data_IF_988107620123
#
_entry.id   IF_988107620123
#
_cell.length_a   1.000
_cell.length_b   1.000
_cell.length_c   1.000
_cell.angle_alpha   90.00
_cell.angle_beta   90.00
_cell.angle_gamma   90.00
#
_symmetry.space_group_name_H-M   'P 1'
#
loop_
_entity.id
_entity.type
_entity.pdbx_description
1 polymer ?
#
# COMPACT_ATOMS: atom_id res chain seq x y z
N UNK A 1 22.23 -51.86 -17.86
CA UNK A 1 21.04 -51.75 -17.97
C UNK A 1 20.55 -50.65 -16.81
N UNK A 2 19.97 -49.80 -16.05
CA UNK A 2 19.41 -48.96 -15.26
C UNK A 2 18.61 -48.17 -16.09
N UNK A 3 17.69 -48.58 -16.12
CA UNK A 3 15.69 -47.73 -16.37
C UNK A 3 15.75 -46.82 -15.36
N UNK A 4 16.15 -45.64 -15.43
CA UNK A 4 15.84 -44.36 -14.36
C UNK A 4 14.42 -43.74 -14.60
N UNK A 5 13.41 -44.02 -13.34
CA UNK A 5 11.97 -43.77 -13.18
C UNK A 5 12.45 -42.00 -13.40
N UNK A 6 11.54 -41.59 -14.09
CA UNK A 6 11.22 -40.38 -14.05
C UNK A 6 10.23 -39.87 -13.14
N UNK A 7 10.39 -39.79 -11.83
CA UNK A 7 9.60 -38.87 -11.00
C UNK A 7 8.81 -38.06 -11.55
N UNK A 8 7.36 -38.14 -11.77
CA UNK A 8 6.35 -37.51 -12.77
C UNK A 8 6.47 -36.38 -11.83
N UNK A 9 6.51 -35.60 -12.83
CA UNK A 9 6.30 -34.01 -11.66
C UNK A 9 4.71 -33.83 -11.40
N UNK A 10 3.89 -33.86 -10.14
CA UNK A 10 2.70 -34.05 -9.68
C UNK A 10 1.98 -32.39 -10.08
N UNK A 11 0.98 -33.15 -10.68
CA UNK A 11 0.25 -31.47 -11.06
C UNK A 11 0.16 -30.64 -10.01
N UNK A 12 0.03 -29.36 -10.68
CA UNK A 12 -0.04 -28.34 -9.76
C UNK A 12 -1.11 -28.23 -9.09
N UNK A 13 -0.99 -28.44 -7.53
CA UNK A 13 -2.08 -28.82 -6.47
C UNK A 13 -3.10 -27.32 -6.74
N UNK A 14 -4.22 -27.32 -6.73
CA UNK A 14 -5.45 -26.16 -7.08
C UNK A 14 -5.31 -25.33 -5.69
N UNK A 15 -5.86 -24.20 -5.92
CA UNK A 15 -5.59 -23.03 -5.20
C UNK A 15 -6.67 -23.38 -3.79
N UNK A 16 -7.48 -23.97 -4.08
CA UNK A 16 -8.22 -24.57 -2.62
C UNK A 16 -7.30 -25.73 -1.95
N UNK A 17 -7.16 -26.37 -2.37
CA UNK A 17 -5.99 -27.34 -1.97
C UNK A 17 -4.57 -26.51 -1.13
N UNK A 18 -4.02 -25.88 -1.79
CA UNK A 18 -2.90 -24.86 -1.34
C UNK A 18 -3.59 -23.72 0.11
N UNK A 19 -4.53 -23.64 -0.16
CA UNK A 19 -5.23 -22.48 1.23
C UNK A 19 -5.57 -23.19 2.14
N UNK A 20 -6.07 -24.65 1.96
CA UNK A 20 -6.47 -25.80 3.17
C UNK A 20 -5.03 -26.16 3.95
N UNK A 21 -4.23 -26.05 3.00
CA UNK A 21 -2.90 -26.54 3.54
C UNK A 21 -2.07 -25.46 4.32
N UNK A 22 -2.52 -24.32 4.44
CA UNK A 22 -1.92 -23.45 5.23
C UNK A 22 -2.15 -23.46 6.62
N UNK A 23 -1.37 -23.16 7.52
CA UNK A 23 -1.94 -22.94 8.89
C UNK A 23 -2.80 -22.06 9.50
N UNK A 24 -3.85 -22.40 10.41
CA UNK A 24 -4.79 -22.01 10.97
C UNK A 24 -4.73 -20.54 10.73
N UNK A 25 -3.86 -20.13 11.64
CA UNK A 25 -3.35 -18.41 11.80
C UNK A 25 -3.47 -18.08 10.47
N UNK A 26 -2.76 -18.43 10.02
CA UNK A 26 -2.30 -17.33 8.50
C UNK A 26 -3.76 -17.33 7.71
N UNK A 27 -4.44 -19.02 7.43
CA UNK A 27 -6.06 -18.49 6.93
C UNK A 27 -7.06 -17.71 7.83
N UNK A 28 -6.86 -17.91 8.87
CA UNK A 28 -7.58 -16.73 9.51
C UNK A 28 -7.11 -15.27 9.72
N UNK A 29 -5.49 -14.94 9.56
CA UNK A 29 -5.01 -13.92 9.00
C UNK A 29 -5.16 -13.49 7.47
N UNK A 30 -5.36 -14.01 6.64
CA UNK A 30 -5.98 -13.46 5.25
C UNK A 30 -7.95 -12.97 5.20
N UNK A 31 -8.66 -14.43 5.94
CA UNK A 31 -10.30 -13.96 5.98
C UNK A 31 -10.22 -12.28 7.02
N UNK A 32 -9.64 -12.03 7.97
CA UNK A 32 -9.24 -11.39 8.72
C UNK A 32 -9.03 -9.54 8.01
N UNK A 33 -7.85 -10.29 7.44
CA UNK A 33 -7.39 -8.80 6.53
C UNK A 33 -8.14 -8.80 5.30
N UNK A 34 -9.00 -9.44 4.42
CA UNK A 34 -9.92 -9.18 4.03
C UNK A 34 -11.72 -8.36 4.38
N UNK A 35 -12.06 -9.16 5.00
CA UNK A 35 -12.89 -8.77 5.93
C UNK A 35 -12.60 -7.42 6.58
N UNK A 36 -11.06 -7.04 7.23
CA UNK A 36 -11.26 -5.75 7.67
C UNK A 36 -10.41 -4.76 6.35
N UNK A 37 -10.06 -4.58 5.51
CA UNK A 37 -9.98 -3.72 4.15
C UNK A 37 -11.50 -4.00 3.34
N UNK A 38 -12.25 -4.64 3.30
CA UNK A 38 -13.64 -4.45 3.03
C UNK A 38 -14.37 -4.10 4.17
N UNK A 39 -14.01 -3.39 5.08
CA UNK A 39 -14.74 -2.56 6.42
C UNK A 39 -14.45 -1.28 6.54
N UNK A 40 -12.93 -0.71 5.72
CA UNK A 40 -12.23 0.04 5.45
C UNK A 40 -13.15 1.24 4.74
N UNK A 41 -14.79 1.48 5.04
CA UNK A 41 -15.17 2.34 4.64
C UNK A 41 -15.39 3.94 4.69
N UNK A 42 -14.52 4.31 6.04
CA UNK A 42 -14.65 5.70 6.10
C UNK A 42 -13.48 6.65 5.36
N UNK A 43 -12.09 5.87 5.25
CA UNK A 43 -11.19 6.88 4.36
C UNK A 43 -11.62 7.25 3.04
N UNK A 44 -12.06 6.38 2.28
CA UNK A 44 -12.66 6.95 1.19
C UNK A 44 -13.46 7.87 0.65
N UNK A 45 -13.85 8.53 2.04
CA UNK A 45 -15.77 9.43 2.48
C UNK A 45 -15.47 10.65 3.19
N UNK A 46 -13.80 10.27 3.57
CA UNK A 46 -13.80 11.34 4.72
C UNK A 46 -13.64 12.81 4.98
N UNK A 47 -12.87 13.34 3.08
CA UNK A 47 -13.34 14.51 2.98
C UNK A 47 -14.56 14.61 2.50
N UNK A 48 -15.51 14.11 1.90
CA UNK A 48 -16.91 14.57 1.72
C UNK A 48 -17.42 14.67 3.32
N UNK A 49 -17.36 13.67 4.40
CA UNK A 49 -17.79 13.88 5.62
C UNK A 49 -17.35 15.48 6.51
N UNK A 50 -15.82 15.41 6.29
CA UNK A 50 -15.40 16.56 7.27
C UNK A 50 -16.23 18.08 6.46
N UNK A 51 -16.45 17.86 4.88
CA UNK A 51 -16.79 19.46 4.30
C UNK A 51 -18.61 19.12 4.80
N UNK A 52 -19.14 18.12 4.44
CA UNK A 52 -20.59 18.35 4.36
C UNK A 52 -20.83 18.04 5.34
N UNK A 53 -20.46 17.00 6.43
CA UNK A 53 -21.39 16.54 7.77
C UNK A 53 -20.49 17.60 9.05
N UNK A 54 -19.53 18.18 8.91
CA UNK A 54 -18.85 19.36 9.89
C UNK A 54 -18.74 20.40 9.40
N UNK A 55 -19.06 20.71 8.97
CA UNK A 55 -18.98 22.05 7.83
C UNK A 55 -17.74 22.79 7.41
N UNK A 56 -16.84 22.24 7.51
CA UNK A 56 -15.40 22.33 7.50
C UNK A 56 -15.11 22.68 5.79
N UNK A 57 -14.64 24.05 5.95
CA UNK A 57 -13.82 24.19 4.52
C UNK A 57 -12.86 23.23 3.90
N UNK A 58 -12.92 23.12 2.46
CA UNK A 58 -12.19 22.45 1.94
C UNK A 58 -10.45 22.05 2.08
N UNK A 59 -10.08 23.83 2.48
CA UNK A 59 -8.48 23.70 2.79
C UNK A 59 -8.58 23.25 4.12
N UNK A 60 -9.43 23.84 5.12
CA UNK A 60 -9.51 23.23 6.16
C UNK A 60 -9.22 21.77 6.03
N UNK A 61 -10.37 20.97 5.57
CA UNK A 61 -10.97 19.17 5.68
C UNK A 61 -9.54 19.21 5.07
N UNK A 62 -8.80 19.34 3.98
CA UNK A 62 -7.48 18.64 3.72
C UNK A 62 -5.75 18.91 4.34
N UNK A 63 -6.00 20.19 5.22
CA UNK A 63 -5.09 20.14 6.09
C UNK A 63 -5.29 18.76 7.10
N UNK A 64 -6.75 19.00 8.03
CA UNK A 64 -6.81 17.72 8.69
C UNK A 64 -6.43 16.72 8.37
N UNK A 65 -6.80 15.89 6.86
CA UNK A 65 -6.27 15.06 6.53
C UNK A 65 -4.76 14.64 6.00
N UNK A 66 -4.38 15.80 5.67
CA UNK A 66 -2.92 15.73 5.73
C UNK A 66 -1.96 15.76 6.69
N UNK A 67 -2.47 16.21 7.83
CA UNK A 67 -1.53 16.17 9.13
C UNK A 67 -1.87 14.68 10.21
N UNK A 68 -3.17 14.38 9.93
CA UNK A 68 -3.55 13.13 10.53
C UNK A 68 -3.20 12.41 9.48
N UNK A 69 -2.78 11.80 8.06
CA UNK A 69 -2.27 10.76 7.12
C UNK A 69 -0.68 10.53 7.67
N UNK A 70 -0.16 11.42 8.52
CA UNK A 70 1.30 11.36 9.02
C UNK A 70 1.46 9.53 9.54
N UNK A 71 -0.28 9.88 10.37
CA UNK A 71 -0.48 9.06 11.04
C UNK A 71 -0.22 7.48 10.70
N UNK A 72 -0.19 7.55 9.27
CA UNK A 72 0.30 6.25 8.58
C UNK A 72 1.74 5.77 8.36
N UNK A 73 2.16 6.74 8.50
CA UNK A 73 4.11 6.88 8.77
C UNK A 73 4.52 6.29 10.21
N UNK A 74 4.07 6.58 10.92
CA UNK A 74 4.64 6.59 12.04
C UNK A 74 3.65 5.05 12.80
N UNK A 75 2.34 4.64 12.46
CA UNK A 75 1.96 3.57 12.37
C UNK A 75 3.10 2.31 11.82
N UNK A 76 3.61 2.43 10.57
CA UNK A 76 4.14 1.68 9.70
C UNK A 76 5.58 1.39 10.52
N UNK A 77 6.14 3.10 11.17
CA UNK A 77 7.85 2.77 11.99
C UNK A 77 7.68 2.24 13.20
N UNK A 78 6.02 2.75 13.93
CA UNK A 78 5.76 1.35 14.92
C UNK A 78 5.75 0.28 15.30
N UNK A 79 5.70 -0.59 14.16
CA UNK A 79 4.74 -1.66 13.93
C UNK A 79 5.88 -2.60 14.22
N UNK A 80 7.59 -2.17 13.90
CA UNK A 80 8.19 -3.64 14.04
C UNK A 80 8.74 -3.66 15.12
N UNK A 81 9.32 -2.45 16.19
CA UNK A 81 9.11 -2.23 17.76
C UNK A 81 7.85 -2.82 18.39
N UNK A 82 6.57 -2.71 18.12
CA UNK A 82 5.51 -3.60 18.92
C UNK A 82 5.58 -4.49 18.09
N UNK A 83 5.72 -5.25 17.14
CA UNK A 83 5.99 -6.15 17.05
C UNK A 83 6.97 -7.42 17.90
N UNK A 84 8.08 -7.01 18.24
CA UNK A 84 9.48 -7.18 19.05
C UNK A 84 8.81 -6.81 20.42
N UNK A 85 8.13 -6.24 20.85
CA UNK A 85 7.95 -6.03 22.54
C UNK A 85 6.66 -6.95 23.07
N UNK A 86 5.86 -7.16 21.71
CA UNK A 86 4.49 -7.64 22.37
C UNK A 86 3.53 -9.05 21.92
N UNK A 87 4.61 -9.06 20.15
CA UNK A 87 4.50 -10.07 19.17
C UNK A 87 3.32 -9.76 18.48
N UNK A 88 3.18 -10.58 17.34
CA UNK A 88 2.75 -10.18 16.08
C UNK A 88 1.26 -10.15 16.81
N UNK A 89 0.38 -10.61 17.04
CA UNK A 89 -0.86 -11.05 17.21
C UNK A 89 -1.26 -9.57 17.61
N UNK A 90 -0.19 -9.57 18.91
CA UNK A 90 -0.85 -8.22 19.96
C UNK A 90 -0.79 -6.97 19.02
N UNK A 91 0.29 -6.70 18.34
CA UNK A 91 0.55 -5.49 17.23
C UNK A 91 -0.74 -5.53 16.71
N UNK A 92 -1.16 -6.84 15.76
CA UNK A 92 -1.79 -6.80 15.07
C UNK A 92 -3.55 -6.54 15.76
N UNK A 93 -3.47 -6.36 17.02
CA UNK A 93 -4.88 -6.43 17.72
C UNK A 93 -4.78 -4.73 17.93
N UNK A 94 -3.53 -4.41 18.19
CA UNK A 94 -3.41 -3.13 19.05
C UNK A 94 -3.88 -2.04 17.63
N UNK A 95 -3.55 -2.27 16.48
CA UNK A 95 -3.44 -1.39 15.12
C UNK A 95 -5.03 -1.38 14.55
N UNK A 96 -5.84 -2.79 14.77
CA UNK A 96 -7.23 -2.58 14.81
C UNK A 96 -8.18 -1.57 15.63
N UNK A 97 -7.67 -2.09 17.44
CA UNK A 97 -8.44 -1.29 18.07
C UNK A 97 -8.25 0.36 18.02
N UNK A 98 -6.42 0.95 17.59
CA UNK A 98 -6.42 2.27 17.80
C UNK A 98 -7.05 2.58 16.18
N UNK A 99 -7.03 1.84 15.40
CA UNK A 99 -8.14 2.33 14.79
C UNK A 99 -9.43 2.82 14.85
N UNK A 100 -9.91 1.46 15.17
CA UNK A 100 -11.36 1.86 15.86
C UNK A 100 -11.80 3.16 16.71
N UNK A 101 -10.44 2.84 17.98
CA UNK A 101 -10.44 4.40 18.44
C UNK A 101 -10.63 5.53 17.98
N UNK A 102 -9.62 5.90 17.08
CA UNK A 102 -10.00 7.07 16.23
C UNK A 102 -11.13 7.19 15.65
N UNK A 103 -11.75 6.29 15.24
CA UNK A 103 -13.27 6.46 14.05
C UNK A 103 -14.03 6.50 14.95
N UNK A 104 -14.13 5.99 16.19
CA UNK A 104 -15.19 6.40 17.26
C UNK A 104 -15.04 7.61 17.43
N UNK A 105 -14.06 7.99 18.12
CA UNK A 105 -13.87 9.78 18.40
C UNK A 105 -14.33 10.37 17.24
N UNK A 106 -13.71 10.50 15.88
CA UNK A 106 -14.59 11.10 14.65
C UNK A 106 -16.02 10.84 14.55
N UNK A 107 -16.37 9.62 14.91
CA UNK A 107 -17.90 9.23 14.25
C UNK A 107 -19.03 10.11 15.57
N UNK A 108 -18.35 10.35 16.87
CA UNK A 108 -19.02 10.51 17.88
C UNK A 108 -18.92 12.04 18.75
N UNK A 109 -17.21 12.37 18.37
CA UNK A 109 -16.77 13.86 19.23
C UNK A 109 -17.43 15.40 18.13
N UNK A 110 -17.97 16.15 18.66
CA UNK A 110 -17.89 17.64 18.17
C UNK A 110 -16.75 18.21 19.05
N UNK A 111 -15.70 18.94 17.86
CA UNK A 111 -15.23 19.43 18.49
C UNK A 111 -14.16 20.52 17.67
N UNK A 112 -12.83 21.33 18.20
CA UNK A 112 -11.90 22.13 17.33
C UNK A 112 -11.76 21.42 16.51
N UNK A 113 -11.34 21.50 15.21
CA UNK A 113 -10.94 21.20 14.01
C UNK A 113 -9.86 20.07 14.26
N UNK A 114 -9.05 20.85 15.02
CA UNK A 114 -7.54 20.30 15.47
C UNK A 114 -7.91 18.38 16.15
N UNK A 115 -9.18 18.37 16.52
CA UNK A 115 -9.59 17.12 17.35
C UNK A 115 -9.72 15.84 16.44
N UNK A 116 -10.46 16.41 15.26
CA UNK A 116 -10.48 15.48 13.92
C UNK A 116 -9.09 15.10 13.19
N UNK A 117 -8.18 15.99 13.62
CA UNK A 117 -6.73 15.91 12.85
C UNK A 117 -6.18 14.98 13.78
N UNK A 118 -6.45 14.69 15.29
CA UNK A 118 -5.67 14.42 15.97
C UNK A 118 -6.69 12.52 15.92
N UNK A 119 -7.69 12.62 16.30
CA UNK A 119 -8.57 11.30 16.18
C UNK A 119 -8.46 10.48 14.90
N UNK A 120 -8.12 11.81 13.81
CA UNK A 120 -7.53 10.61 12.54
C UNK A 120 -6.29 10.25 12.26
N UNK A 121 -5.32 11.11 12.92
CA UNK A 121 -3.97 10.39 13.28
C UNK A 121 -3.96 9.09 13.88
N UNK A 122 -4.71 9.20 15.14
CA UNK A 122 -4.64 7.46 15.85
C UNK A 122 -5.24 6.98 15.05
N UNK A 123 -6.14 7.09 14.13
CA UNK A 123 -7.24 5.71 13.41
C UNK A 123 -5.95 5.34 12.52
N UNK A 124 -5.29 6.48 11.85
CA UNK A 124 -4.29 5.96 10.72
C UNK A 124 -3.08 5.78 11.39
N UNK A 125 -2.50 5.59 12.48
CA UNK A 125 -1.74 4.87 13.71
C UNK A 125 -1.69 3.15 12.97
N UNK A 126 -3.13 3.10 13.82
CA UNK A 126 -3.06 1.40 13.61
C UNK A 126 -3.50 1.16 12.04
N UNK A 127 -4.13 1.65 11.53
CA UNK A 127 -4.22 1.25 9.67
C UNK A 127 -2.63 1.27 9.18
N UNK A 128 -1.96 2.39 9.28
CA UNK A 128 -0.35 2.13 8.64
C UNK A 128 0.37 0.91 9.75
N UNK A 129 -0.11 0.25 11.37
CA UNK A 129 0.59 -0.52 11.63
C UNK A 129 0.31 -1.90 11.23
N UNK A 130 -0.91 -2.43 10.53
CA UNK A 130 -1.45 -3.28 10.23
C UNK A 130 -1.07 -4.01 9.60
N UNK A 131 -0.34 -3.95 8.35
CA UNK A 131 0.09 -4.30 7.60
C UNK A 131 1.61 -5.29 7.16
N UNK A 132 2.51 -4.41 7.64
CA UNK A 132 4.15 -4.98 8.53
C UNK A 132 3.73 -5.39 9.45
N UNK A 133 3.20 -5.75 10.42
CA UNK A 133 2.44 -6.55 11.41
C UNK A 133 2.01 -8.29 10.76
N UNK A 134 1.18 -7.56 10.14
CA UNK A 134 0.69 -8.84 9.11
C UNK A 134 1.80 -9.44 8.36
N UNK A 135 2.50 -8.92 7.54
CA UNK A 135 3.46 -9.59 6.76
C UNK A 135 4.70 -10.41 7.57
N UNK A 136 4.96 -9.33 9.17
CA UNK A 136 5.41 -10.08 10.01
C UNK A 136 5.08 -11.87 10.26
N UNK A 137 3.84 -11.87 10.21
CA UNK A 137 2.87 -12.63 10.76
C UNK A 137 3.09 -13.96 9.64
N UNK A 138 3.41 -13.84 8.33
CA UNK A 138 3.39 -14.46 7.04
C UNK A 138 4.66 -15.16 7.20
N UNK A 139 5.56 -14.42 7.14
CA UNK A 139 7.11 -14.41 7.38
C UNK A 139 7.29 -15.67 8.58
N UNK A 140 6.93 -15.57 9.32
CA UNK A 140 6.74 -16.17 10.41
C UNK A 140 6.27 -17.68 10.60
N UNK A 141 4.96 -17.69 9.83
CA UNK A 141 4.17 -19.05 10.51
C UNK A 141 4.20 -20.16 8.91
N UNK A 142 4.78 -19.34 7.28
CA UNK A 142 5.00 -19.96 6.45
C UNK A 142 5.91 -20.28 6.37
N UNK A 143 5.84 -21.79 5.48
CA UNK A 143 7.43 -22.78 5.10
C UNK A 143 7.80 -21.59 3.78
N UNK A 144 9.35 -21.77 3.76
CA UNK A 144 9.94 -20.65 1.96
C UNK A 144 9.41 -21.10 1.13
N UNK A 145 8.35 -22.51 0.93
CA UNK A 145 7.83 -22.67 -0.21
C UNK A 145 6.11 -22.61 -0.09
N UNK A 146 5.82 -21.75 1.07
CA UNK A 146 4.06 -21.66 1.21
C UNK A 146 4.20 -20.21 1.03
N UNK A 147 5.29 -19.21 1.44
CA UNK A 147 5.19 -17.31 1.68
C UNK A 147 5.18 -16.94 0.03
N UNK A 148 5.12 -17.59 -1.23
CA UNK A 148 4.95 -16.85 -1.86
C UNK A 148 3.26 -16.72 -2.52
N UNK A 149 2.98 -17.83 -2.11
CA UNK A 149 1.26 -17.88 -2.21
C UNK A 149 0.61 -17.09 -0.71
N UNK A 150 1.12 -17.55 0.21
CA UNK A 150 0.69 -16.75 1.01
C UNK A 150 0.53 -14.93 0.90
N UNK A 151 2.09 -14.80 0.46
CA UNK A 151 1.77 -13.03 -0.27
C UNK A 151 0.68 -12.99 -1.51
N UNK A 152 0.19 -13.83 -1.84
CA UNK A 152 -0.21 -13.33 -3.42
C UNK A 152 -1.97 -13.62 -2.95
N UNK A 153 -2.03 -14.72 -2.01
CA UNK A 153 -3.54 -14.42 -1.22
C UNK A 153 -3.90 -12.87 -0.43
N UNK A 154 -2.71 -12.72 0.59
CA UNK A 154 -2.81 -11.50 1.33
C UNK A 154 -3.07 -10.06 0.10
N UNK A 155 -2.56 -10.00 -1.36
CA UNK A 155 -2.43 -9.01 -1.88
C UNK A 155 -3.79 -9.20 -2.69
N UNK A 156 -4.34 -10.55 -3.35
CA UNK A 156 -5.92 -10.66 -3.45
C UNK A 156 -6.61 -9.95 -2.96
N UNK A 157 -6.74 -10.99 -1.36
CA UNK A 157 -7.44 -10.32 -0.28
C UNK A 157 -7.78 -8.77 -0.06
N UNK A 158 -6.60 -8.50 -0.10
CA UNK A 158 -6.42 -6.51 0.40
C UNK A 158 -6.92 -5.89 -1.08
N UNK A 159 -6.83 -6.49 -2.45
CA UNK A 159 -7.40 -5.60 -3.84
C UNK A 159 -8.79 -5.88 -3.75
N UNK A 160 -8.96 -6.78 -3.32
CA UNK A 160 -11.11 -7.46 -3.43
C UNK A 160 -11.43 -6.99 -2.27
N UNK A 161 -11.23 -6.70 -0.84
CA UNK A 161 -11.13 -5.78 0.00
C UNK A 161 -11.53 -4.04 -0.43
N UNK A 162 -10.43 -3.75 -1.18
CA UNK A 162 -10.52 -2.29 -1.19
C UNK A 162 -11.94 -2.21 -2.32
N UNK A 163 -11.85 -3.28 -3.47
CA UNK A 163 -12.87 -2.84 -4.03
C UNK A 163 -14.56 -2.83 -3.13
N UNK A 164 -14.67 -3.63 -2.51
CA UNK A 164 -15.73 -3.97 -1.99
C UNK A 164 -16.32 -2.74 -0.49
N UNK A 165 -15.19 -2.54 -0.05
CA UNK A 165 -14.83 -1.32 1.45
C UNK A 165 -15.85 -0.30 0.66
N UNK A 166 -15.23 0.58 -0.22
CA UNK A 166 -15.85 1.73 -0.30
C UNK A 166 -17.64 1.93 -0.47
N UNK A 167 -17.80 0.81 -2.11
CA UNK A 167 -19.23 0.35 -2.18
C UNK A 167 -20.22 0.26 -1.05
N UNK A 168 -19.82 -0.66 0.09
CA UNK A 168 -20.27 -0.63 1.34
C UNK A 168 -20.23 0.83 2.30
N UNK A 169 -19.20 1.17 2.30
CA UNK A 169 -19.46 2.60 2.85
C UNK A 169 -20.06 3.54 2.48
N UNK A 170 -19.88 3.33 1.48
CA UNK A 170 -21.07 4.38 0.13
C UNK A 170 -22.52 4.59 0.62
N UNK A 171 -22.96 3.10 0.24
CA UNK A 171 -24.39 2.79 1.06
C UNK A 171 -24.60 2.91 2.08
N UNK A 172 -23.62 2.63 3.37
CA UNK A 172 -23.67 3.05 4.61
C UNK A 172 -24.23 4.34 4.84
N UNK A 173 -23.31 5.36 4.49
CA UNK A 173 -22.50 6.88 4.27
C UNK A 173 -24.50 7.66 3.93
N UNK A 174 -24.75 6.57 3.13
CA UNK A 174 -25.76 7.22 2.08
C UNK A 174 -27.62 6.86 3.79
N UNK A 175 -27.21 6.27 4.05
CA UNK A 175 -27.89 6.38 5.33
C UNK A 175 -27.41 7.35 6.34
N UNK A 176 -26.77 7.31 7.11
CA UNK A 176 -25.92 8.01 7.80
C UNK A 176 -24.10 7.81 7.98
N UNK A 177 -23.40 9.21 8.40
CA UNK A 177 -22.41 8.56 8.84
C UNK A 177 -21.99 7.74 9.86
N UNK A 178 -23.10 7.99 11.11
CA UNK A 178 -22.83 7.27 12.12
C UNK A 178 -22.93 5.60 11.92
N UNK A 179 -23.59 5.32 10.69
CA UNK A 179 -24.22 3.98 10.48
C UNK A 179 -22.43 3.42 9.58
N UNK A 180 -22.34 4.53 9.05
CA UNK A 180 -20.58 3.98 8.47
C UNK A 180 -19.43 3.98 9.52
N UNK A 181 -19.55 5.17 10.09
CA UNK A 181 -18.36 4.74 11.42
C UNK A 181 -18.52 3.47 12.16
N UNK A 182 -19.88 3.16 12.52
CA UNK A 182 -20.26 2.05 13.43
C UNK A 182 -19.99 0.35 12.59
N UNK A 183 -19.97 0.70 11.56
CA UNK A 183 -19.86 -0.82 10.67
C UNK A 183 -18.31 -0.77 10.45
N UNK A 184 -17.26 0.31 10.51
CA UNK A 184 -16.15 0.55 10.41
C UNK A 184 -15.30 -0.71 11.66
N UNK A 185 -15.85 0.52 12.67
CA UNK A 185 -15.19 0.35 14.34
C UNK A 185 -15.90 -1.55 14.64
N UNK A 186 -16.97 -1.70 14.12
CA UNK A 186 -17.48 -3.19 14.34
C UNK A 186 -17.10 -4.10 13.66
N UNK A 187 -16.88 -4.25 12.40
CA UNK A 187 -15.81 -4.70 11.31
C UNK A 187 -13.96 -5.05 11.96
N UNK A 188 -13.60 -3.39 12.41
CA UNK A 188 -12.67 -3.69 12.98
C UNK A 188 -11.86 -4.73 14.33
N UNK A 189 -13.17 -4.19 15.16
CA UNK A 189 -13.35 -5.35 16.59
C UNK A 189 -13.65 -6.93 16.43
N UNK A 190 -14.35 -6.85 15.49
CA UNK A 190 -14.90 -8.26 15.55
C UNK A 190 -13.31 -8.95 14.94
N UNK A 191 -12.64 -7.96 13.84
CA UNK A 191 -11.58 -8.89 13.24
C UNK A 191 -10.71 -9.33 14.33
N UNK A 192 -10.29 -7.92 15.44
CA UNK A 192 -9.46 -8.22 16.60
C UNK A 192 -9.73 -9.03 17.33
N UNK A 193 -10.94 -9.38 17.77
CA UNK A 193 -11.19 -10.61 18.56
C UNK A 193 -11.25 -11.98 17.93
N UNK A 194 -11.30 -12.13 16.52
CA UNK A 194 -11.11 -13.56 16.02
C UNK A 194 -9.80 -13.55 15.78
N UNK A 195 -8.76 -12.39 15.57
CA UNK A 195 -7.33 -12.82 15.57
C UNK A 195 -6.53 -13.40 16.99
N UNK A 196 -7.37 -12.29 18.39
CA UNK A 196 -6.74 -12.51 19.39
C UNK A 196 -7.27 -13.95 19.93
N UNK A 197 -8.57 -14.78 19.33
CA UNK A 197 -8.91 -16.30 19.79
C UNK A 197 -8.10 -17.27 19.21
N UNK A 198 -7.59 -16.89 17.67
CA UNK A 198 -7.55 -17.86 16.87
C UNK A 198 -6.06 -18.01 16.60
N UNK A 199 -5.12 -17.03 16.55
CA UNK A 199 -3.58 -16.38 16.39
C UNK A 199 -2.81 -16.95 17.34
N UNK A 200 -2.19 -17.87 17.72
CA UNK A 200 -1.29 -18.15 18.72
C UNK A 200 -0.68 -16.99 19.52
N UNK A 201 -0.32 -16.67 20.61
CA UNK A 201 1.02 -15.72 21.35
C UNK A 201 2.44 -16.47 20.90
N UNK A 202 2.81 -15.21 20.12
CA UNK A 202 4.16 -15.70 19.92
C UNK A 202 4.64 -15.90 21.49
N UNK A 203 5.11 -16.75 21.34
CA UNK A 203 6.44 -17.29 22.22
C UNK A 203 7.74 -16.92 22.13
N UNK A 204 7.96 -17.10 20.93
CA UNK A 204 9.36 -16.26 19.80
C UNK A 204 10.01 -15.22 20.37
N UNK A 205 9.57 -14.57 21.38
CA UNK A 205 10.08 -12.91 21.37
C UNK A 205 12.12 -13.37 22.18
N UNK A 206 13.03 -14.05 20.80
CA UNK A 206 14.10 -14.28 20.91
C UNK A 206 15.09 -14.69 19.56
N UNK A 207 14.51 -14.84 18.25
CA UNK A 207 15.09 -15.25 17.02
C UNK A 207 15.05 -13.59 16.79
N UNK A 208 16.01 -12.41 17.06
CA UNK A 208 16.35 -11.13 16.83
C UNK A 208 16.05 -10.69 15.56
N UNK A 209 14.91 -10.31 14.93
CA UNK A 209 14.82 -9.99 13.09
C UNK A 209 16.14 -9.44 13.01
N UNK A 210 16.90 -9.27 12.19
CA UNK A 210 18.22 -8.45 12.09
C UNK A 210 17.65 -7.29 12.04
N UNK A 211 18.68 -6.70 13.21
CA UNK A 211 18.54 -5.50 13.60
C UNK A 211 18.01 -4.61 12.43
N UNK A 212 17.02 -3.41 12.65
CA UNK A 212 16.33 -3.04 11.28
C UNK A 212 17.80 -1.79 11.63
N UNK A 213 18.77 -1.84 10.78
CA UNK A 213 19.82 -1.22 10.12
C UNK A 213 20.12 0.15 11.38
N UNK A 214 20.80 0.28 12.45
CA UNK A 214 20.04 1.44 12.94
C UNK A 214 20.24 2.56 12.49
N UNK A 215 19.88 3.74 12.84
CA UNK A 215 19.47 5.20 12.91
C UNK A 215 21.44 5.73 12.20
N UNK A 216 21.89 4.78 11.14
CA UNK A 216 22.90 5.44 10.52
C UNK A 216 22.40 6.22 9.63
N UNK A 217 23.17 7.84 9.93
CA UNK A 217 23.11 9.01 9.02
C UNK A 217 23.11 8.09 7.68
N UNK A 218 22.09 8.73 6.99
CA UNK A 218 21.74 8.23 5.71
C UNK A 218 23.33 9.41 4.77
N UNK A 219 24.18 8.05 4.57
CA UNK A 219 25.16 8.24 3.92
C UNK A 219 24.64 8.22 2.24
N UNK A 220 24.25 9.70 1.64
CA UNK A 220 24.21 9.11 0.29
C UNK A 220 25.32 9.15 -0.72
N UNK A 221 26.59 8.86 -0.06
CA UNK A 221 27.50 8.46 -0.43
C UNK A 221 27.80 7.27 -1.75
N UNK A 222 27.90 6.88 -3.10
CA UNK A 222 27.95 6.01 -3.93
C UNK A 222 26.10 5.75 -3.88
N UNK A 223 25.48 6.56 -3.90
CA UNK A 223 24.27 6.60 -4.01
C UNK A 223 23.71 6.64 -6.06
N UNK A 224 23.51 5.59 -6.77
CA UNK A 224 23.66 5.98 -8.48
C UNK A 224 22.64 7.23 -8.40
N UNK A 225 22.53 8.52 -8.69
CA UNK A 225 22.20 9.41 -8.60
C UNK A 225 20.55 9.13 -9.88
N UNK A 226 20.91 8.51 -11.02
CA UNK A 226 19.74 7.98 -11.71
C UNK A 226 18.19 7.50 -10.70
N UNK A 227 18.68 6.34 -9.77
CA UNK A 227 18.16 5.70 -9.03
C UNK A 227 16.69 6.93 -7.76
N UNK A 228 17.44 7.26 -7.32
CA UNK A 228 17.03 8.93 -6.37
C UNK A 228 16.27 9.91 -7.70
N UNK A 229 16.66 10.46 -8.52
CA UNK A 229 15.88 11.09 -9.12
C UNK A 229 14.53 10.14 -9.76
N UNK A 230 14.55 8.84 -10.19
CA UNK A 230 13.49 8.26 -10.52
C UNK A 230 12.67 8.06 -9.68
N UNK A 231 12.71 8.02 -8.20
CA UNK A 231 12.56 7.83 -6.73
C UNK A 231 11.32 8.75 -6.78
N UNK A 232 12.31 10.49 -6.98
CA UNK A 232 11.75 11.18 -6.53
C UNK A 232 10.86 12.02 -7.70
N UNK A 233 11.05 12.09 -8.67
CA UNK A 233 10.07 11.75 -10.02
C UNK A 233 8.65 10.90 -9.53
N UNK A 234 8.82 10.07 -9.02
CA UNK A 234 7.48 8.92 -8.77
C UNK A 234 6.43 10.26 -8.37
N UNK A 235 6.92 11.21 -7.55
CA UNK A 235 6.19 11.91 -6.55
C UNK A 235 5.04 12.33 -7.97
N UNK A 236 5.48 12.67 -9.03
CA UNK A 236 4.37 13.42 -10.19
C UNK A 236 3.40 12.11 -10.62
N UNK A 237 3.36 10.81 -10.04
CA UNK A 237 2.39 9.67 -10.56
C UNK A 237 1.98 9.70 -9.01
N UNK A 238 2.58 9.28 -8.17
CA UNK A 238 1.87 9.47 -6.70
C UNK A 238 0.80 10.73 -6.43
N UNK A 239 1.12 11.89 -6.75
CA UNK A 239 0.44 13.47 -6.28
C UNK A 239 -1.25 13.04 -7.06
N UNK A 240 -1.55 12.96 -8.28
CA UNK A 240 -2.67 12.79 -8.68
C UNK A 240 -3.43 11.23 -8.07
N UNK A 241 -2.53 10.26 -7.54
CA UNK A 241 -3.31 9.42 -7.22
C UNK A 241 -3.91 9.66 -5.97
N UNK A 242 -3.07 10.49 -4.73
CA UNK A 242 -3.42 11.25 -3.60
C UNK A 242 -4.87 12.18 -3.87
N UNK A 243 -4.43 13.03 -4.81
CA UNK A 243 -5.40 14.03 -5.86
C UNK A 243 -7.19 13.13 -5.60
N UNK A 244 -7.06 12.40 -6.49
CA UNK A 244 -8.25 11.66 -6.30
C UNK A 244 -8.83 10.74 -5.34
N UNK A 245 -8.47 10.61 -4.25
CA UNK A 245 -7.90 9.67 -3.17
C UNK A 245 -9.25 11.12 -1.98
N UNK A 246 -8.76 12.67 -2.30
CA UNK A 246 -9.32 13.40 -1.69
C UNK A 246 -10.31 14.43 -2.43
N UNK A 247 -10.18 14.63 -3.67
CA UNK A 247 -10.82 15.57 -4.80
C UNK A 247 -12.30 15.06 -5.43
N UNK A 248 -11.60 13.65 -5.92
CA UNK A 248 -13.07 12.94 -6.75
C UNK A 248 -14.13 12.76 -5.70
N UNK A 249 -14.30 11.81 -4.77
CA UNK A 249 -14.92 12.11 -3.53
C UNK A 249 -16.20 12.98 -3.73
N UNK A 250 -15.20 14.10 -3.32
CA UNK A 250 -15.84 15.47 -3.12
C UNK A 250 -16.43 16.06 -4.16
N UNK A 251 -16.10 16.24 -5.47
CA UNK A 251 -16.57 16.78 -7.06
C UNK A 251 -17.86 15.71 -7.01
N UNK A 252 -17.67 14.64 -6.91
CA UNK A 252 -19.06 13.72 -7.29
C UNK A 252 -20.00 13.59 -6.60
N UNK A 253 -20.10 13.98 -4.75
CA UNK A 253 -21.33 14.51 -4.38
C UNK A 253 -21.29 16.21 -4.20
N UNK A 254 -20.39 17.08 -4.44
CA UNK A 254 -20.50 18.26 -4.86
C UNK A 254 -20.93 18.92 -6.33
N UNK A 255 -20.25 18.63 -7.18
CA UNK A 255 -20.82 18.99 -8.71
C UNK A 255 -21.80 17.86 -9.34
N UNK A 256 -21.89 16.52 -9.17
CA UNK A 256 -22.92 15.86 -9.65
C UNK A 256 -24.04 15.67 -8.37
N UNK A 257 -24.37 16.63 -7.33
CA UNK A 257 -24.99 15.83 -6.48
C UNK A 257 -25.43 14.47 -6.13
N UNK A 258 -24.38 13.46 -6.71
CA UNK A 258 -24.52 12.15 -6.60
C UNK A 258 -24.40 11.97 -4.86
N UNK A 259 -24.68 10.70 -4.41
CA UNK A 259 -24.87 10.25 -3.17
C UNK A 259 -23.24 9.75 -3.21
N UNK A 260 -23.09 9.09 -1.98
CA UNK A 260 -22.03 8.79 -1.55
C UNK A 260 -21.46 6.97 -1.98
N UNK A 261 -23.01 6.55 -2.03
CA UNK A 261 -22.96 5.18 -2.71
C UNK A 261 -22.24 5.10 -3.72
N UNK A 262 -22.47 6.31 -5.26
CA UNK A 262 -21.88 6.26 -6.27
C UNK A 262 -20.10 6.82 -6.53
N UNK A 263 -19.70 7.15 -5.01
CA UNK A 263 -18.45 7.29 -4.81
C UNK A 263 -17.94 5.56 -4.77
N UNK A 264 -18.61 4.63 -3.59
CA UNK A 264 -17.95 3.28 -3.47
C UNK A 264 -18.22 2.53 -4.84
N UNK A 265 -19.08 3.02 -6.59
CA UNK A 265 -18.97 2.18 -7.40
C UNK A 265 -17.40 2.70 -7.90
N UNK A 266 -17.20 4.02 -8.10
CA UNK A 266 -15.82 4.41 -8.74
C UNK A 266 -14.80 3.45 -8.49
N UNK A 267 -14.65 3.50 -6.74
CA UNK A 267 -14.02 2.68 -6.45
C UNK A 267 -13.80 1.13 -6.49
N UNK A 268 -14.91 0.15 -7.13
CA UNK A 268 -15.18 -0.71 -7.54
C UNK A 268 -14.75 -0.88 -8.58
N UNK A 269 -15.08 -0.37 -9.86
CA UNK A 269 -14.83 0.40 -10.71
C UNK A 269 -12.92 -0.15 -11.15
N UNK A 270 -12.50 0.70 -10.30
CA UNK A 270 -10.87 0.98 -9.67
C UNK A 270 -10.26 -0.74 -10.04
N UNK A 271 -11.00 -1.14 -9.07
CA UNK A 271 -10.46 -2.57 -8.02
C UNK A 271 -10.67 -3.87 -8.86
N UNK A 272 -11.76 -3.43 -9.63
CA UNK A 272 -12.51 -4.37 -10.69
C UNK A 272 -11.54 -4.49 -12.17
N UNK A 273 -10.73 -3.43 -12.46
CA UNK A 273 -9.66 -2.99 -13.48
C UNK A 273 -8.39 -3.58 -12.85
N UNK A 274 -8.27 -2.90 -11.86
CA UNK A 274 -6.77 -3.78 -11.11
C UNK A 274 -6.98 -5.52 -10.59
N UNK A 275 -7.85 -5.64 -10.36
CA UNK A 275 -7.82 -6.98 -10.07
C UNK A 275 -8.17 -8.09 -11.65
N UNK A 276 -8.82 -7.77 -12.67
CA UNK A 276 -8.91 -8.20 -14.10
C UNK A 276 -7.85 -8.16 -14.87
N UNK A 277 -7.03 -6.81 -14.54
CA UNK A 277 -5.88 -6.76 -15.69
C UNK A 277 -4.58 -6.63 -15.13
N UNK A 278 -4.45 -6.49 -13.81
CA UNK A 278 -3.51 -6.05 -13.42
C UNK A 278 -2.02 -7.40 -13.39
N UNK A 279 -3.06 -8.81 -13.46
CA UNK A 279 -2.02 -9.78 -13.55
C UNK A 279 -1.46 -9.98 -15.48
N UNK A 280 -2.79 -9.73 -15.92
CA UNK A 280 -2.20 -9.84 -17.29
C UNK A 280 -1.22 -8.97 -18.25
N UNK A 281 -1.83 -7.42 -17.60
CA UNK A 281 -0.72 -5.91 -17.66
C UNK A 281 0.73 -6.57 -17.31
N UNK A 282 0.87 -6.80 -16.25
CA UNK A 282 2.07 -7.07 -15.26
C UNK A 282 3.11 -8.08 -16.58
N UNK A 283 2.37 -9.17 -16.71
CA UNK A 283 2.88 -9.84 -17.76
C UNK A 283 3.98 -9.65 -18.93
N UNK A 284 3.15 -8.93 -19.76
CA UNK A 284 3.51 -7.95 -20.42
C UNK A 284 4.37 -6.28 -20.27
N UNK A 285 4.03 -5.78 -19.57
CA UNK A 285 5.23 -4.93 -19.07
C UNK A 285 6.46 -5.03 -18.52
N UNK A 286 6.52 -6.49 -18.24
CA UNK A 286 8.07 -7.32 -18.54
C UNK A 286 8.61 -6.92 -19.77
N UNK A 287 7.77 -7.17 -21.02
CA UNK A 287 8.67 -6.97 -21.86
C UNK A 287 9.28 -5.53 -22.52
N UNK A 288 8.68 -4.72 -21.60
CA UNK A 288 8.69 -2.70 -22.35
C UNK A 288 10.08 -2.58 -21.66
N UNK A 289 10.79 -1.53 -22.25
CA UNK A 289 11.61 -0.63 -21.43
C UNK A 289 10.94 -0.05 -20.71
N UNK A 290 11.73 0.83 -19.21
CA UNK A 290 10.83 1.32 -18.38
C UNK A 290 10.65 2.59 -18.45
N UNK A 291 11.51 3.38 -18.99
CA UNK A 291 10.95 4.39 -19.71
C UNK A 291 9.73 4.81 -20.32
N UNK A 292 9.61 3.53 -21.41
CA UNK A 292 8.42 3.61 -21.85
C UNK A 292 7.17 3.43 -21.36
N UNK A 293 7.42 2.64 -20.43
CA UNK A 293 6.16 2.41 -19.19
C UNK A 293 5.84 3.33 -18.68
N UNK A 294 6.89 4.35 -17.79
CA UNK A 294 6.73 5.59 -17.49
C UNK A 294 5.96 6.56 -18.01
N UNK A 295 6.56 7.21 -19.56
CA UNK A 295 5.86 7.88 -20.07
C UNK A 295 4.13 7.39 -20.49
N UNK A 296 3.98 5.99 -20.81
CA UNK A 296 2.56 5.33 -21.31
C UNK A 296 1.42 5.28 -19.55
N UNK A 297 2.49 5.52 -18.81
CA UNK A 297 1.55 5.45 -17.57
C UNK A 297 1.25 7.23 -17.44
N UNK A 298 2.16 8.07 -17.39
CA UNK A 298 1.71 9.57 -17.73
C UNK A 298 0.59 9.73 -18.76
N UNK A 299 1.41 9.15 -19.53
CA UNK A 299 0.11 9.49 -20.57
C UNK A 299 -1.49 9.33 -20.16
N UNK A 300 -1.58 7.89 -19.67
CA UNK A 300 -2.60 7.23 -19.59
C UNK A 300 -3.79 8.02 -18.04
N UNK A 301 -2.95 8.63 -17.00
CA UNK A 301 -2.91 9.46 -16.32
C UNK A 301 -3.10 10.62 -16.67
N UNK A 302 -2.68 11.70 -17.58
CA UNK A 302 -2.97 12.70 -18.30
C UNK A 302 -4.20 12.52 -18.68
N UNK A 303 -4.34 12.21 -19.68
CA UNK A 303 -5.70 11.27 -20.48
C UNK A 303 -7.25 11.22 -19.51
N UNK A 304 -6.89 9.98 -18.62
CA UNK A 304 -7.98 9.89 -17.46
C UNK A 304 -8.48 11.16 -16.61
N UNK A 305 -7.42 12.27 -16.63
CA UNK A 305 -7.78 13.13 -15.65
C UNK A 305 -8.37 14.39 -16.60
N UNK A 306 -7.90 14.25 -18.14
CA UNK A 306 -8.41 15.50 -19.04
C UNK A 306 -10.19 14.67 -19.51
N UNK A 307 -10.03 13.18 -19.48
CA UNK A 307 -11.32 13.07 -19.61
C UNK A 307 -12.85 13.32 -18.67
N UNK A 308 -11.82 13.99 -17.19
CA UNK A 308 -12.95 14.66 -16.25
C UNK A 308 -12.81 16.10 -16.52
N UNK A 309 -12.28 16.59 -17.19
CA UNK A 309 -11.66 18.07 -17.17
C UNK A 309 -12.69 18.42 -18.44
N UNK A 310 -12.69 18.20 -19.57
CA UNK A 310 -14.08 18.41 -20.97
C UNK A 310 -15.19 18.16 -20.17
N UNK A 311 -15.47 17.01 -19.28
CA UNK A 311 -17.03 16.86 -18.86
C UNK A 311 -17.35 16.28 -17.48
N UNK A 312 -17.81 16.70 -16.38
CA UNK A 312 -17.85 16.00 -15.20
C UNK A 312 -19.16 15.38 -15.28
N UNK A 313 -19.36 14.20 -15.64
CA UNK A 313 -20.86 13.64 -15.77
C UNK A 313 -19.86 12.04 -15.54
N UNK A 314 -21.04 11.77 -14.85
CA UNK A 314 -20.85 10.05 -14.55
C UNK A 314 -20.33 9.20 -15.64
N UNK A 315 -20.87 9.22 -16.71
CA UNK A 315 -19.75 8.60 -17.57
C UNK A 315 -18.81 9.11 -17.33
N UNK A 316 -18.21 10.33 -18.16
CA UNK A 316 -16.81 10.58 -17.90
C UNK A 316 -15.98 10.70 -16.36
N UNK A 317 -16.64 10.56 -15.47
CA UNK A 317 -16.21 9.29 -14.00
C UNK A 317 -15.78 8.00 -14.12
N UNK A 318 -16.36 7.69 -14.86
CA UNK A 318 -16.02 5.78 -15.09
C UNK A 318 -15.24 5.49 -16.11
N UNK A 319 -15.59 6.30 -16.86
CA UNK A 319 -14.37 6.15 -18.08
C UNK A 319 -13.09 6.71 -17.89
N UNK A 320 -12.73 7.91 -17.15
CA UNK A 320 -11.88 8.31 -16.37
C UNK A 320 -11.36 7.60 -15.21
N UNK A 321 -12.24 7.03 -14.72
CA UNK A 321 -11.59 5.86 -13.64
C UNK A 321 -10.73 4.42 -14.82
N UNK A 322 -11.62 3.96 -15.40
CA UNK A 322 -11.00 2.86 -16.07
C UNK A 322 -9.43 3.42 -16.92
N UNK A 323 -9.09 4.46 -17.42
CA UNK A 323 -7.72 5.10 -18.04
C UNK A 323 -6.73 4.88 -17.12
N UNK A 324 -7.11 6.06 -16.05
CA UNK A 324 -6.00 6.20 -14.60
C UNK A 324 -5.86 5.32 -13.84
N UNK A 325 -6.69 4.40 -13.95
CA UNK A 325 -6.26 2.72 -13.21
C UNK A 325 -4.87 2.10 -14.12
N UNK A 326 -5.21 2.01 -15.45
CA UNK A 326 -4.47 1.47 -16.11
C UNK A 326 -2.92 1.96 -16.11
N UNK A 327 -2.93 3.57 -16.11
CA UNK A 327 -1.74 3.96 -15.98
C UNK A 327 -1.15 4.07 -14.75
N UNK A 328 -1.93 3.38 -13.07
CA UNK A 328 -1.40 3.55 -12.09
C UNK A 328 -0.96 2.15 -11.94
N UNK A 329 -1.34 0.66 -12.50
CA UNK A 329 -0.57 -0.15 -12.33
C UNK A 329 0.34 -0.36 -12.94
N UNK A 330 0.54 0.27 -14.39
CA UNK A 330 2.02 0.47 -14.18
C UNK A 330 3.09 0.75 -13.97
N UNK A 331 3.03 2.26 -13.14
CA UNK A 331 3.03 3.04 -12.01
C UNK A 331 3.76 1.96 -10.96
N UNK A 332 2.82 1.66 -10.38
CA UNK A 332 2.71 1.05 -9.30
C UNK A 332 3.85 -0.36 -9.17
N UNK A 333 3.90 -0.73 -10.22
CA UNK A 333 5.25 -1.91 -10.51
C UNK A 333 6.23 -1.44 -11.29
N UNK A 334 6.42 -0.55 -12.06
CA UNK A 334 7.75 0.02 -12.32
C UNK A 334 8.82 0.57 -11.76
N UNK A 335 8.18 1.49 -10.78
CA UNK A 335 9.25 2.04 -9.71
C UNK A 335 9.70 1.15 -8.47
N UNK A 336 9.00 0.58 -8.04
CA UNK A 336 9.34 -0.78 -6.62
C UNK A 336 10.83 -1.66 -7.76
N UNK A 337 10.51 -2.24 -9.21
CA UNK A 337 11.19 -3.22 -10.03
C UNK A 337 12.02 -2.51 -10.89
N UNK A 338 12.32 -1.09 -11.03
CA UNK A 338 13.70 -0.56 -11.33
C UNK A 338 14.69 -0.20 -9.98
N UNK A 339 13.88 0.01 -9.00
CA UNK A 339 14.38 0.19 -7.75
C UNK A 339 15.53 -1.13 -7.35
N UNK A 340 14.94 -2.43 -7.64
CA UNK A 340 15.45 -4.06 -7.22
C UNK A 340 16.62 -3.96 -8.16
N UNK A 341 16.59 -3.84 -9.42
CA UNK A 341 17.40 -4.21 -10.30
C UNK A 341 18.53 -2.91 -10.48
N UNK A 342 18.57 -2.12 -9.49
CA UNK A 342 19.50 -0.96 -9.99
C UNK A 342 20.23 -0.33 -8.71
N UNK A 343 19.91 -1.23 -7.52
CA UNK A 343 20.24 -0.80 -6.41
C UNK A 343 20.96 -2.59 -5.77
N UNK A 344 22.17 -2.03 -5.03
CA UNK A 344 22.55 -3.54 -4.20
C UNK A 344 21.84 -4.30 -3.41
N UNK A 345 21.75 -5.18 -3.23
CA UNK A 345 20.66 -5.70 -1.94
C UNK A 345 20.81 -5.25 -1.15
N UNK A 346 21.70 -4.99 -0.30
CA UNK A 346 21.87 -4.32 1.35
C UNK A 346 21.48 -3.22 1.19
N UNK A 347 21.04 -2.58 0.18
CA UNK A 347 20.50 -0.95 -0.28
C UNK A 347 19.36 -1.28 -0.72
N UNK A 348 18.82 -2.15 -1.08
CA UNK A 348 16.38 -1.72 -1.75
C UNK A 348 16.47 -1.69 -0.66
N UNK A 349 16.44 -1.66 0.85
CA UNK A 349 15.11 -1.34 1.83
C UNK A 349 15.51 0.36 2.22
N UNK A 350 16.58 0.93 1.79
CA UNK A 350 16.51 2.88 1.85
C UNK A 350 16.16 3.32 0.72
N UNK A 351 15.94 2.43 -0.28
CA UNK A 351 15.43 3.61 -1.64
C UNK A 351 13.82 2.66 -1.27
N UNK A 352 13.50 1.70 -1.33
CA UNK A 352 11.81 1.23 -0.76
C UNK A 352 11.33 2.45 0.11
N UNK A 353 12.00 2.30 1.23
CA UNK A 353 11.64 3.70 2.29
C UNK A 353 11.42 5.00 1.78
N UNK A 354 12.67 5.31 0.78
CA UNK A 354 12.54 6.66 0.31
C UNK A 354 11.54 6.80 -0.32
N UNK A 355 10.87 5.83 -1.21
CA UNK A 355 9.75 5.47 -2.09
C UNK A 355 8.54 5.14 -1.51
N UNK A 356 8.62 5.05 0.12
CA UNK A 356 7.29 5.49 0.90
C UNK A 356 7.06 6.90 1.27
N UNK A 357 8.49 7.34 1.33
CA UNK A 357 8.65 8.50 1.85
C UNK A 357 8.03 9.59 1.13
N UNK A 358 8.22 9.37 -0.39
CA UNK A 358 7.72 9.98 -1.43
C UNK A 358 6.27 10.08 -1.39
N UNK A 359 5.64 8.93 -0.99
CA UNK A 359 4.22 8.43 -1.20
C UNK A 359 3.59 9.27 0.18
N UNK A 360 4.54 9.68 1.07
CA UNK A 360 3.85 10.04 3.27
C UNK A 360 4.06 12.06 2.50
N UNK A 361 4.67 12.11 1.55
CA UNK A 361 4.86 13.67 1.52
C UNK A 361 3.87 14.11 0.40
N UNK A 362 3.28 13.00 -0.61
CA UNK A 362 2.26 13.70 -1.57
C UNK A 362 0.78 13.63 -0.40
N UNK A 363 0.75 12.40 0.61
CA UNK A 363 -0.37 12.47 1.17
C UNK A 363 -0.21 13.37 2.15
N UNK A 364 0.79 14.28 2.57
CA UNK A 364 1.01 15.43 3.44
C UNK A 364 0.66 16.87 2.81
N UNK A 365 0.96 16.72 1.76
CA UNK A 365 1.20 18.03 0.90
C UNK A 365 -0.49 17.96 -0.27
N UNK A 366 -0.09 17.28 -0.64
CA UNK A 366 -1.49 17.24 -2.51
C UNK A 366 -3.18 17.36 -1.30
N UNK A 367 -3.34 16.77 -0.57
CA UNK A 367 -4.85 17.59 0.15
C UNK A 367 -5.03 18.67 0.29
N UNK A 368 -4.38 19.00 1.29
CA UNK A 368 -4.46 20.16 1.54
C UNK A 368 -3.95 21.19 0.45
N UNK A 369 -2.80 21.32 -0.22
CA UNK A 369 -2.93 22.18 -1.58
C UNK A 369 -4.36 22.15 -2.46
N UNK A 370 -4.79 20.69 -2.50
CA UNK A 370 -6.42 20.76 -3.45
C UNK A 370 -7.18 21.58 -2.77
N UNK A 371 -7.10 21.58 -1.50
CA UNK A 371 -8.25 22.04 -0.96
C UNK A 371 -8.36 23.53 -0.73
N UNK A 372 -6.54 24.25 -0.41
CA UNK A 372 -6.83 25.46 -0.68
C UNK A 372 -7.26 26.03 -2.47
N UNK A 373 -6.96 24.98 -3.30
CA UNK A 373 -7.20 25.50 -4.81
C UNK A 373 -8.61 25.70 -4.63
N UNK A 374 -9.59 24.30 -4.52
CA UNK A 374 -11.10 23.94 -4.58
C UNK A 374 -11.31 25.42 -3.34
N UNK A 375 -11.43 25.52 -2.62
CA UNK A 375 -11.78 27.15 -1.54
C UNK A 375 -11.57 28.24 -2.08
N UNK A 376 -10.74 28.10 -2.75
CA UNK A 376 -10.47 29.91 -3.62
C UNK A 376 -10.99 29.60 -5.05
N UNK A 377 -10.92 28.98 -6.03
CA UNK A 377 -11.52 28.57 -7.10
C UNK A 377 -12.34 27.70 -7.81
N UNK A 378 -12.94 26.88 -6.72
CA UNK A 378 -13.66 26.04 -7.02
C UNK A 378 -13.06 24.65 -7.64
N UNK A 379 -13.91 23.85 -7.68
CA UNK A 379 -13.58 22.50 -8.44
C UNK A 379 -12.78 22.19 -9.34
N UNK A 380 -13.45 23.14 -11.00
CA UNK A 380 -12.24 23.22 -11.84
C UNK A 380 -11.34 22.97 -12.06
N UNK A 381 -10.18 24.35 -11.48
CA UNK A 381 -8.93 24.80 -11.32
C UNK A 381 -7.57 23.19 -10.45
N UNK A 382 -8.96 22.49 -10.07
CA UNK A 382 -8.40 21.39 -9.01
C UNK A 382 -8.12 20.57 -9.70
N UNK A 383 -9.18 20.05 -10.72
CA UNK A 383 -8.74 19.26 -11.74
C UNK A 383 -7.82 19.16 -12.65
N UNK A 384 -7.63 20.72 -13.45
CA UNK A 384 -6.17 21.33 -14.20
C UNK A 384 -4.79 21.11 -13.19
N UNK A 385 -4.97 21.50 -12.03
CA UNK A 385 -4.00 21.31 -11.29
C UNK A 385 -3.44 19.76 -10.98
N UNK A 386 -4.20 18.62 -11.14
CA UNK A 386 -4.10 17.40 -11.36
C UNK A 386 -3.80 16.66 -12.29
N UNK A 387 -4.45 17.20 -13.57
CA UNK A 387 -3.83 17.31 -15.02
C UNK A 387 -1.83 17.75 -15.28
N UNK A 388 -1.99 18.70 -14.33
CA UNK A 388 -0.44 19.65 -14.77
C UNK A 388 0.53 18.41 -14.36
N UNK A 389 0.07 17.36 -13.14
CA UNK A 389 1.01 16.65 -12.50
C UNK A 389 1.60 15.35 -13.27
N UNK A 390 0.42 14.43 -14.17
CA UNK A 390 1.70 13.47 -15.04
C UNK A 390 2.24 14.11 -16.29
N UNK A 391 1.32 15.17 -16.71
CA UNK A 391 2.30 15.90 -17.44
C UNK A 391 4.35 16.59 -17.10
N UNK A 392 3.95 17.18 -16.33
CA UNK A 392 5.21 17.31 -15.87
C UNK A 392 6.09 16.07 -15.52
N UNK A 393 5.22 14.79 -14.90
CA UNK A 393 6.03 13.57 -14.56
C UNK A 393 6.27 13.04 -16.31
N UNK A 394 5.69 13.59 -17.09
CA UNK A 394 5.73 13.36 -18.52
C UNK A 394 7.38 13.70 -19.21
N UNK A 395 7.46 14.87 -19.21
CA UNK A 395 8.52 15.96 -18.81
C UNK A 395 9.38 15.44 -18.29
N UNK A 396 9.67 15.13 -17.39
CA UNK A 396 11.01 14.83 -16.23
C UNK A 396 11.27 13.61 -16.71
N UNK A 397 10.31 12.30 -16.63
CA UNK A 397 11.04 10.96 -17.12
C UNK A 397 11.29 11.08 -18.87
N UNK A 398 11.06 12.18 -19.60
CA UNK A 398 11.75 12.30 -21.18
C UNK A 398 12.90 12.89 -20.86
N UNK A 399 13.09 13.57 -20.32
CA UNK A 399 14.32 14.20 -20.13
C UNK A 399 15.50 13.08 -18.97
N UNK A 400 15.30 12.40 -18.15
CA UNK A 400 15.61 11.58 -17.36
C UNK A 400 16.40 10.84 -17.74
N UNK A 401 17.97 10.00 -18.17
CA UNK A 401 18.31 9.36 -17.90
C UNK A 401 18.55 7.90 -17.80
N UNK A 402 17.22 7.67 -17.74
CA UNK A 402 17.02 6.18 -17.03
C UNK A 402 18.05 5.09 -18.24
N UNK A 403 18.67 4.78 -17.05
CA UNK A 403 19.56 3.15 -17.88
C UNK A 403 18.41 2.22 -17.72
N UNK A 404 18.34 1.82 -19.32
CA UNK A 404 17.88 0.74 -19.31
C UNK A 404 18.46 -0.79 -18.76
N UNK A 405 18.02 -1.07 -17.88
CA UNK A 405 18.19 -2.63 -17.67
C UNK A 405 18.75 -3.14 -18.83
N UNK A 406 20.15 -3.64 -19.13
CA UNK A 406 19.96 -4.79 -20.48
C UNK A 406 19.31 -6.01 -19.98
N UNK A 407 18.31 -6.31 -21.27
CA UNK A 407 17.76 -7.75 -20.84
C UNK A 407 18.55 -8.98 -20.37
N UNK A 408 18.27 -9.11 -18.94
CA UNK A 408 18.76 -10.31 -18.74
C UNK A 408 18.10 -11.33 -19.07
N UNK A 409 18.49 -12.43 -19.66
CA UNK A 409 17.61 -13.34 -20.45
C UNK A 409 17.04 -14.14 -19.26
N UNK A 410 15.85 -14.50 -19.98
CA UNK A 410 14.89 -14.96 -18.67
C UNK A 410 15.03 -15.75 -17.93
N UNK A 411 15.45 -15.69 -16.68
CA UNK A 411 15.58 -16.40 -15.47
C UNK A 411 14.26 -17.44 -15.52
N UNK A 412 14.52 -18.40 -15.06
CA UNK A 412 13.59 -18.92 -14.43
C UNK A 412 12.44 -18.46 -13.52
N UNK A 413 11.15 -18.47 -13.32
CA UNK A 413 10.06 -17.76 -13.45
C UNK A 413 10.78 -17.59 -11.63
N UNK A 414 11.06 -16.15 -10.98
CA UNK A 414 11.05 -16.06 -10.23
C UNK A 414 9.99 -15.62 -9.23
N UNK A 415 9.86 -16.20 -7.63
CA UNK A 415 8.67 -15.73 -7.13
C UNK A 415 7.81 -14.32 -7.59
N UNK A 416 6.31 -13.94 -7.25
CA UNK A 416 5.89 -13.39 -7.70
C UNK A 416 6.23 -12.27 -7.05
N UNK A 417 5.06 -10.62 -7.98
CA UNK A 417 5.70 -9.92 -7.35
C UNK A 417 4.95 -9.16 -6.08
N UNK A 418 6.47 -8.43 -5.72
CA UNK A 418 5.93 -7.46 -4.50
C UNK A 418 4.85 -7.08 -4.78
N UNK A 419 3.61 -6.67 -3.84
CA UNK A 419 2.40 -6.32 -4.10
C UNK A 419 2.20 -4.61 -4.13
N UNK A 420 1.89 -3.71 -4.88
CA UNK A 420 1.80 -2.00 -4.78
C UNK A 420 2.13 -1.64 -3.00
N UNK A 421 1.00 -2.53 -1.97
CA UNK A 421 1.47 -2.33 -0.55
C UNK A 421 2.83 -2.24 -0.13
N UNK A 422 3.81 -2.77 -0.98
CA UNK A 422 5.24 -3.22 -0.74
C UNK A 422 5.82 -1.68 -0.34
N UNK A 423 5.11 -0.96 -0.35
CA UNK A 423 6.24 -0.03 0.06
C UNK A 423 6.06 0.44 2.04
N UNK A 424 5.43 -0.61 2.07
CA UNK A 424 5.43 -0.80 3.73
C UNK A 424 5.72 -2.03 3.69
N UNK A 425 6.15 -2.80 2.99
CA UNK A 425 6.43 -4.37 3.12
C UNK A 425 8.02 -4.90 2.94
N UNK A 426 9.06 -3.63 2.17
CA UNK A 426 10.40 -3.97 1.46
C UNK A 426 10.93 -3.58 3.17
N UNK A 427 10.93 -3.19 3.62
CA UNK A 427 11.69 -2.91 5.04
C UNK A 427 12.22 -4.49 6.13
N UNK A 428 11.28 -5.75 5.98
CA UNK A 428 11.92 -7.09 6.77
C UNK A 428 12.32 -8.09 5.60
N UNK A 429 12.64 -7.91 4.11
CA UNK A 429 13.07 -9.15 3.97
C UNK A 429 14.20 -9.28 3.20
N UNK A 430 15.15 -8.07 3.89
CA UNK A 430 16.65 -8.25 3.62
C UNK A 430 17.81 -8.97 4.69
N UNK A 431 17.54 -9.78 4.99
CA UNK A 431 18.68 -10.41 5.93
C UNK A 431 18.00 -12.33 5.91
N UNK A 432 18.53 -12.74 5.01
CA UNK A 432 18.58 -14.37 5.33
C UNK A 432 19.40 -14.77 4.33
N UNK A 433 20.85 -14.61 4.15
CA UNK A 433 21.89 -15.42 3.60
C UNK A 433 23.23 -14.85 3.79
N UNK A 434 23.48 -15.34 4.81
CA UNK A 434 24.73 -14.92 5.24
C UNK A 434 25.41 -15.89 6.28
N UNK A 435 25.60 -17.57 6.42
CA UNK A 435 26.49 -17.97 7.50
C UNK A 435 26.47 -19.28 6.71
N UNK A 436 26.61 -20.12 6.04
CA UNK A 436 27.54 -21.11 5.83
C UNK A 436 29.01 -21.42 5.28
N UNK A 437 29.99 -21.25 6.06
CA UNK A 437 30.99 -22.01 5.58
C UNK A 437 31.91 -21.30 6.45
N UNK A 438 32.80 -22.17 7.67
CA UNK A 438 34.07 -22.26 8.10
C UNK A 438 34.31 -23.34 8.91
N UNK A 439 34.60 -24.51 8.30
CA UNK A 439 34.98 -25.75 8.36
C UNK A 439 36.31 -25.30 9.32
N UNK A 440 36.63 -26.48 10.41
CA UNK A 440 37.90 -26.81 10.89
C UNK A 440 38.79 -27.52 10.62
N UNK A 441 40.08 -26.45 10.21
CA UNK A 441 41.41 -27.15 10.09
C UNK A 441 42.10 -28.05 11.57
N UNK A 442 42.98 -28.48 11.08
CA UNK A 442 43.26 -29.21 12.46
C UNK A 442 44.57 -28.77 13.44
N UNK A 443 44.65 -29.24 14.76
CA UNK A 443 45.40 -28.94 15.50
C UNK A 443 47.18 -29.20 15.06
N UNK A 444 48.03 -28.01 15.91
CA UNK A 444 48.89 -29.02 16.63
C UNK A 444 49.16 -28.75 17.99
N UNK A 445 50.02 -29.78 18.65
CA UNK A 445 50.48 -29.60 20.06
C UNK A 445 51.69 -28.89 20.27
N UNK A 446 51.72 -28.41 21.53
CA UNK A 446 53.00 -29.01 22.26
C UNK A 446 53.39 -27.40 23.20
N UNK A 447 53.21 -27.68 24.53
CA UNK A 447 54.25 -27.78 25.86
C UNK A 447 53.86 -26.75 26.51
N UNK A 448 53.49 -26.85 27.55
CA UNK A 448 54.37 -26.62 29.09
C UNK A 448 54.82 -25.20 29.63
N UNK A 449 54.42 -25.19 31.20
CA UNK A 449 54.84 -25.31 31.96
C UNK A 449 55.00 -23.87 33.08
N UNK A 450 54.85 -23.85 33.97
CA UNK A 450 54.61 -23.19 35.37
C UNK A 450 53.35 -22.73 35.53
#
# INVERSE_FOLDING_TARGET
>A
MATSTGEGAAAPKSWTVRFKELPLPLRVLFVTSFVNRAGMFVFPLLAVYLVRSKGLGTAEAGLLISVGSTGLLVGSLLSGPVCDLRGRRDALVAALVLNAVGYLGLGTLDGAPWTYALLLFVALVGMGMFGPAANTLIADLATPEQRPFSYTVSYIGNNLGMGIGPLLGGVAAAYSYHVMFAGNIVVGLLCAVVIRIWVPRDTKSGTAAPKAAGGGRIRLGGVHGHVLWMVLASFFYVAPLIGLEYALPLAVTTELNASAGLVGVVYTVNSVVVVGLGLQLEKRIASYPIRTLLLVAGALWALGLAVLDFGFSLAAVLASTVVWTLGEIIASVVVPTYIADHVDEHRVGRFMALNGFVLGLARLVVPFGLGLIWQNHGARPVLHTMLVTPLVGIAVFAVLRIRSSAASAPAAPAAGPAPASAASAAASSASASASVEAGPGPADAVRSGA
#
